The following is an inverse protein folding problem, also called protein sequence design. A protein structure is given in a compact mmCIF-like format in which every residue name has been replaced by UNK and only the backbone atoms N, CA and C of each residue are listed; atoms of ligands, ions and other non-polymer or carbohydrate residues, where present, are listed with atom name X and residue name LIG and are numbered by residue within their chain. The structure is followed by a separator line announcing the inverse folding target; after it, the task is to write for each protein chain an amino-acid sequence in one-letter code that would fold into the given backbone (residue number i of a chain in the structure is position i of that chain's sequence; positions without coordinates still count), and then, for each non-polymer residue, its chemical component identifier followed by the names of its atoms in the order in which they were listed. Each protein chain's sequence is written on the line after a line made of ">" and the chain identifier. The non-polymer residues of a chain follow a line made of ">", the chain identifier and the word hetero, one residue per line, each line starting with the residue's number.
data_IF_475187822814
#
_entry.id   IF_475187822814
#
_cell.length_a   1.000
_cell.length_b   1.000
_cell.length_c   1.000
_cell.angle_alpha   90.00
_cell.angle_beta   90.00
_cell.angle_gamma   90.00
#
_symmetry.space_group_name_H-M   'P 1'
#
loop_
_entity.id
_entity.type
_entity.pdbx_description
1 polymer ?
#
# COMPACT_ATOMS: atom_id res chain seq x y z
N UNK A 1 -7.69 -14.63 -6.61
CA UNK A 1 -6.76 -13.88 -6.09
C UNK A 1 -5.95 -12.80 -6.86
N UNK A 2 -5.87 -11.39 -6.69
CA UNK A 2 -5.42 -10.60 -7.47
C UNK A 2 -3.78 -11.00 -7.68
N UNK A 3 -3.18 -10.33 -8.54
CA UNK A 3 -1.69 -9.88 -8.62
C UNK A 3 -1.27 -9.04 -8.54
N UNK A 4 -1.09 -9.00 -7.40
CA UNK A 4 -0.31 -7.57 -7.06
C UNK A 4 1.28 -7.29 -7.63
N UNK A 5 1.20 -6.64 -8.58
CA UNK A 5 2.69 -5.88 -9.07
C UNK A 5 3.33 -4.56 -8.65
N UNK A 6 4.38 -4.68 -8.20
CA UNK A 6 5.11 -3.67 -7.91
C UNK A 6 6.25 -2.66 -8.98
N UNK A 7 5.69 -1.49 -8.90
CA UNK A 7 5.89 -0.36 -10.47
C UNK A 7 6.58 0.75 -9.76
N UNK A 8 6.80 1.58 -10.64
CA UNK A 8 7.36 2.99 -10.42
C UNK A 8 6.39 3.39 -9.42
N UNK A 9 6.62 3.36 -8.26
CA UNK A 9 5.98 4.45 -7.38
C UNK A 9 4.67 3.87 -6.83
N UNK A 10 4.01 2.38 -7.00
CA UNK A 10 2.97 2.27 -6.78
C UNK A 10 3.10 1.16 -6.56
N UNK A 11 2.36 0.12 -5.91
CA UNK A 11 1.77 -1.06 -5.93
C UNK A 11 0.68 -1.23 -6.89
N UNK A 12 -0.04 -2.56 -7.77
CA UNK A 12 -1.05 -1.87 -8.48
C UNK A 12 -1.74 -3.60 -8.98
N UNK A 13 -2.33 -3.35 -9.31
CA UNK A 13 -3.13 -4.32 -10.05
C UNK A 13 -3.85 -4.35 -11.55
N UNK A 14 -3.12 -4.97 -12.59
CA UNK A 14 -3.64 -5.00 -13.84
C UNK A 14 -2.39 -4.09 -14.81
N UNK A 15 -2.84 -3.04 -15.43
CA UNK A 15 -1.55 -2.40 -16.32
C UNK A 15 -1.28 -1.11 -15.40
N UNK A 16 -0.08 -1.01 -15.74
CA UNK A 16 0.59 0.09 -14.62
C UNK A 16 -0.26 1.48 -14.92
N UNK A 17 -0.06 1.66 -15.93
CA UNK A 17 -0.52 2.48 -16.77
C UNK A 17 -1.68 3.31 -16.38
N UNK A 18 -2.58 2.24 -16.82
CA UNK A 18 -4.19 2.56 -16.05
C UNK A 18 -4.55 1.53 -15.29
N UNK A 19 -4.15 0.88 -14.37
CA UNK A 19 -4.40 -0.21 -13.34
C UNK A 19 -5.87 -0.11 -12.92
N UNK A 20 -6.64 -1.63 -12.75
CA UNK A 20 -7.90 -1.91 -11.66
C UNK A 20 -7.62 -1.43 -10.64
N UNK A 21 -6.56 -1.67 -10.09
CA UNK A 21 -6.48 -1.30 -8.52
C UNK A 21 -5.25 -0.48 -8.32
N UNK A 22 -5.15 0.50 -7.58
CA UNK A 22 -3.23 0.61 -7.12
C UNK A 22 -3.23 1.66 -5.64
N UNK A 23 -1.60 1.35 -4.93
CA UNK A 23 -1.83 2.15 -3.88
C UNK A 23 -0.51 2.99 -4.63
N UNK A 24 -0.53 3.98 -4.54
CA UNK A 24 0.77 5.36 -4.80
C UNK A 24 1.63 5.29 -3.54
N UNK A 25 2.87 5.70 -3.67
CA UNK A 25 3.68 6.03 -2.47
C UNK A 25 4.60 6.62 -3.29
N UNK A 26 5.61 7.57 -2.18
CA UNK A 26 6.72 8.39 -2.33
C UNK A 26 7.49 8.12 -1.12
N UNK A 27 9.30 8.27 -1.80
CA UNK A 27 10.03 7.73 -0.88
C UNK A 27 10.56 9.06 -0.50
N UNK A 28 11.35 8.93 0.90
CA UNK A 28 11.95 10.20 1.16
C UNK A 28 12.62 9.64 2.11
N UNK A 29 13.97 9.32 2.06
CA UNK A 29 15.36 8.71 2.75
C UNK A 29 14.78 7.26 3.00
N UNK A 30 14.43 7.30 4.67
CA UNK A 30 14.07 5.35 4.74
C UNK A 30 12.62 5.26 4.98
N UNK A 31 11.78 6.65 4.22
CA UNK A 31 10.27 6.07 4.49
C UNK A 31 9.39 6.44 3.60
N UNK A 32 8.40 5.63 3.31
CA UNK A 32 8.03 5.58 2.57
C UNK A 32 6.40 5.90 2.58
N UNK A 33 5.85 6.55 2.19
CA UNK A 33 4.58 7.76 2.49
C UNK A 33 3.54 7.49 1.15
N UNK A 34 2.71 6.46 1.75
CA UNK A 34 1.56 6.18 1.61
C UNK A 34 0.28 7.31 1.38
N UNK A 35 0.16 7.62 -0.13
CA UNK A 35 -0.93 8.72 -0.72
C UNK A 35 -1.88 8.43 -0.82
N UNK A 36 -1.71 7.01 -1.73
CA UNK A 36 -3.54 6.87 -1.98
C UNK A 36 -3.39 5.86 -2.44
N UNK A 37 -4.65 5.27 -1.49
CA UNK A 37 -5.02 3.92 -2.85
C UNK A 37 -6.53 3.86 -3.31
N UNK A 38 -6.89 3.29 -4.37
CA UNK A 38 -8.08 2.96 -5.30
C UNK A 38 -8.21 1.24 -5.83
N UNK A 39 -9.46 1.34 -5.56
CA UNK A 39 -9.80 -0.02 -6.38
C UNK A 39 -11.04 0.05 -7.35
N UNK A 40 -10.77 0.17 -8.29
CA UNK A 40 -12.38 -0.16 -9.02
C UNK A 40 -13.67 -0.54 -8.62
N UNK A 41 -14.66 -0.22 -8.94
CA UNK A 41 -16.02 -0.94 -8.39
C UNK A 41 -15.90 -2.39 -8.91
N UNK A 42 -15.41 -2.67 -10.03
CA UNK A 42 -15.64 -4.33 -9.88
C UNK A 42 -14.93 -5.37 -9.02
N UNK A 43 -13.47 -4.58 -8.77
CA UNK A 43 -13.30 -5.49 -7.83
C UNK A 43 -12.92 -5.38 -6.28
N UNK A 44 -14.02 -4.24 -5.64
CA UNK A 44 -14.17 -4.08 -4.86
C UNK A 44 -15.30 -5.54 -4.10
N UNK A 45 -15.05 -5.88 -2.60
CA UNK A 45 -15.49 -6.96 -2.16
C UNK A 45 -14.78 -7.96 -2.10
N UNK A 46 -13.20 -8.02 -2.61
CA UNK A 46 -12.60 -8.90 -2.83
C UNK A 46 -11.26 -9.19 -2.10
N UNK A 47 -11.23 -7.62 -1.38
CA UNK A 47 -9.81 -7.65 -0.27
C UNK A 47 -8.91 -7.09 -1.10
N UNK A 48 -8.78 -6.95 -2.30
CA UNK A 48 -7.70 -6.11 -3.04
C UNK A 48 -6.64 -4.88 -2.59
N UNK A 49 -7.82 -4.01 -1.66
CA UNK A 49 -7.25 -2.89 -0.79
C UNK A 49 -6.13 -3.54 0.01
N UNK A 50 -6.75 -4.40 0.64
CA UNK A 50 -6.01 -4.99 1.77
C UNK A 50 -4.71 -5.85 1.38
N UNK A 51 -4.82 -6.43 0.51
CA UNK A 51 -4.05 -7.26 -0.67
C UNK A 51 -2.96 -5.88 -0.79
N UNK A 52 -3.04 -5.12 -1.12
CA UNK A 52 -2.04 -3.82 -2.02
C UNK A 52 -1.06 -2.89 -0.86
N UNK A 53 -2.08 -2.88 0.60
CA UNK A 53 -1.65 -2.50 1.82
C UNK A 53 -0.59 -3.45 2.36
N UNK A 54 -1.07 -4.65 2.59
CA UNK A 54 0.06 -5.96 3.10
C UNK A 54 1.32 -5.86 2.16
N UNK A 55 1.24 -6.08 0.90
CA UNK A 55 2.12 -5.71 0.00
C UNK A 55 3.18 -4.92 0.21
N UNK A 56 2.58 -3.68 0.14
CA UNK A 56 3.24 -2.13 0.78
C UNK A 56 4.36 -2.51 1.82
N UNK A 57 3.52 -2.93 3.22
CA UNK A 57 4.12 -3.02 4.40
C UNK A 57 5.12 -4.16 4.29
N UNK A 58 4.82 -5.55 3.55
CA UNK A 58 5.69 -6.59 3.64
C UNK A 58 7.14 -5.51 3.04
N UNK A 59 6.97 -4.94 1.76
CA UNK A 59 8.13 -4.54 1.10
C UNK A 59 8.92 -3.62 2.26
N UNK A 60 8.09 -2.61 3.23
CA UNK A 60 8.94 -1.71 3.97
C UNK A 60 9.50 -2.57 4.94
N UNK A 61 9.05 -3.32 5.31
CA UNK A 61 9.90 -4.39 6.45
C UNK A 61 10.73 -4.98 5.73
N UNK A 62 11.03 -5.48 4.42
CA UNK A 62 12.05 -6.39 3.42
C UNK A 62 13.29 -5.42 3.63
N UNK A 63 12.75 -3.52 3.39
CA UNK A 63 13.87 -2.99 3.52
C UNK A 63 13.92 -1.82 4.13
N UNK A 64 13.61 -1.97 5.58
CA UNK A 64 14.11 -1.49 6.47
C UNK A 64 13.47 -0.44 6.49
N UNK A 65 12.29 0.06 5.76
CA UNK A 65 11.57 1.18 5.94
C UNK A 65 10.50 1.48 6.92
N UNK A 66 10.52 3.06 7.26
CA UNK A 66 9.11 3.52 7.90
C UNK A 66 8.37 4.04 7.08
N UNK A 67 6.83 3.89 7.56
CA UNK A 67 5.51 4.24 6.60
C UNK A 67 5.12 5.47 7.29
N UNK A 68 5.04 6.15 6.44
CA UNK A 68 3.86 7.00 6.56
C UNK A 68 2.29 7.08 5.55
N UNK A 69 1.75 6.70 6.85
CA UNK A 69 0.48 6.14 5.91
C UNK A 69 -0.63 7.78 6.09
N UNK A 70 -0.80 8.50 4.91
CA UNK A 70 -1.27 9.49 4.61
C UNK A 70 -3.17 8.98 4.12
N UNK A 71 -2.91 8.72 3.57
CA UNK A 71 -3.87 7.50 3.49
C UNK A 71 -4.71 6.64 4.71
N UNK A 72 -5.81 6.84 5.17
CA UNK A 72 -6.50 6.47 6.13
C UNK A 72 -7.15 4.93 6.08
N UNK A 73 -7.27 4.70 5.14
CA UNK A 73 -7.22 3.39 4.43
C UNK A 73 -5.95 2.39 5.27
N UNK A 74 -5.07 2.73 4.31
CA UNK A 74 -3.73 2.40 4.61
C UNK A 74 -3.11 2.33 6.02
N UNK A 75 -3.25 3.61 6.88
CA UNK A 75 -3.04 3.69 8.16
C UNK A 75 -3.75 2.76 9.00
N UNK A 76 -5.15 2.78 8.84
CA UNK A 76 -6.03 1.62 9.52
C UNK A 76 -5.58 0.47 9.52
N UNK A 77 -5.22 0.01 8.66
CA UNK A 77 -4.80 -1.53 8.02
C UNK A 77 -3.68 -1.96 9.33
N UNK A 78 -2.93 -0.99 9.00
CA UNK A 78 -1.44 -1.33 9.46
C UNK A 78 -1.67 -1.21 10.92
N UNK A 79 -2.53 -0.04 11.69
CA UNK A 79 -2.62 -0.06 12.75
C UNK A 79 -3.27 -1.04 13.81
N UNK A 80 -3.69 -2.22 12.66
CA UNK A 80 -4.29 -3.36 13.14
C UNK A 80 -3.52 -4.54 13.14
N UNK A 81 -2.40 -4.13 12.89
CA UNK A 81 -1.41 -5.45 12.49
C UNK A 81 -0.15 -5.23 13.50
N UNK A 82 0.29 -6.93 14.18
CA UNK A 82 1.61 -6.44 15.00
C UNK A 82 2.76 -6.08 14.22
N UNK A 83 2.44 -4.63 13.02
CA UNK A 83 4.04 -4.54 12.79
C UNK A 83 3.28 -2.61 12.97
N UNK A 84 2.64 -2.31 13.41
CA UNK A 84 1.71 -0.63 13.63
C UNK A 84 2.81 -0.11 14.42
N UNK A 85 4.59 -0.33 14.76
CA UNK A 85 5.03 0.23 15.19
C UNK A 85 6.04 1.18 13.93
N UNK A 86 5.73 0.19 12.88
CA UNK A 86 6.57 0.85 11.16
C UNK A 86 5.64 2.27 11.25
N UNK A 87 4.44 2.63 11.30
CA UNK A 87 4.12 3.82 11.23
C UNK A 87 4.69 5.12 11.89
N UNK A 88 5.44 6.00 11.02
CA UNK A 88 5.77 7.68 11.85
C UNK A 88 4.26 8.39 12.28
N UNK A 89 3.60 8.55 11.70
CA UNK A 89 2.09 8.79 12.09
C UNK A 89 1.29 8.07 12.89
N UNK A 90 1.36 8.13 14.10
CA UNK A 90 0.24 6.83 14.68
C UNK A 90 -0.31 8.14 15.13
#
# INVERSE_FOLDING_TARGET
>A
MAEIKHGNNKFYVGDETKPDAEMDYTMNDDVMTITYTGVDPKLRGQGVGNQLVHAGLEYAKENDLKIDAQCWFAKAFIENTDDKDILVNK
#
